data_IF_481821285826
#
_entry.id   IF_481821285826
#
_cell.length_a   1.000
_cell.length_b   1.000
_cell.length_c   1.000
_cell.angle_alpha   90.00
_cell.angle_beta   90.00
_cell.angle_gamma   90.00
#
_symmetry.space_group_name_H-M   'P 1'
#
loop_
_entity.id
_entity.type
_entity.pdbx_description
1 polymer ?
#
# COMPACT_ATOMS: atom_id res chain seq x y z
N UNK A 1 -0.49 -16.54 -6.92
CA UNK A 1 -0.78 -14.95 -6.56
C UNK A 1 -1.71 -15.13 -5.96
N UNK A 2 -1.93 -14.63 -3.97
CA UNK A 2 -2.57 -14.58 -3.15
C UNK A 2 -3.96 -12.58 -3.97
N UNK A 3 -5.43 -13.44 -3.47
CA UNK A 3 -5.96 -12.25 -4.08
C UNK A 3 -5.73 -10.80 -2.93
N UNK A 4 -6.39 -9.79 -3.61
CA UNK A 4 -5.80 -8.66 -2.67
C UNK A 4 -7.32 -7.92 -2.24
N UNK A 5 -8.33 -8.10 -3.55
CA UNK A 5 -9.66 -7.70 -2.78
C UNK A 5 -9.83 -7.58 -1.77
N UNK A 6 -9.80 -9.04 -0.75
CA UNK A 6 -10.33 -9.24 0.15
C UNK A 6 -9.85 -7.97 1.35
N UNK A 7 -8.50 -7.33 0.80
CA UNK A 7 -7.81 -6.46 2.09
C UNK A 7 -7.76 -4.74 1.80
N UNK A 8 -9.05 -4.67 0.59
CA UNK A 8 -8.56 -3.22 0.21
C UNK A 8 -9.25 -2.62 1.20
N UNK A 9 -10.23 -2.86 1.94
CA UNK A 9 -11.13 -2.14 3.00
C UNK A 9 -10.35 -1.90 4.61
N UNK A 10 -9.04 -2.52 4.35
CA UNK A 10 -8.02 -2.63 5.73
C UNK A 10 -7.11 -1.04 5.21
N UNK A 11 -6.95 -0.31 4.14
CA UNK A 11 -5.49 0.44 3.56
C UNK A 11 -4.69 0.16 3.01
N UNK A 12 -4.14 0.95 1.96
CA UNK A 12 -3.01 0.40 1.08
C UNK A 12 -2.31 -0.46 1.55
N UNK A 13 -1.61 -0.40 3.22
CA UNK A 13 -0.82 -1.09 3.60
C UNK A 13 -1.17 -2.22 3.83
N UNK A 14 -2.41 -2.80 3.76
CA UNK A 14 -2.39 -4.35 3.73
C UNK A 14 -2.35 -4.87 2.29
N UNK A 15 -2.69 -4.09 1.46
CA UNK A 15 -2.40 -4.34 -0.10
C UNK A 15 -0.78 -4.84 -0.09
N UNK A 16 -0.25 -3.82 0.27
CA UNK A 16 1.42 -4.13 0.21
C UNK A 16 1.84 -5.34 1.28
N UNK A 17 0.79 -5.84 2.03
CA UNK A 17 1.48 -7.10 2.82
C UNK A 17 1.16 -7.93 2.27
N UNK A 18 -0.16 -8.19 1.43
CA UNK A 18 -1.15 -9.30 0.90
C UNK A 18 0.28 -9.53 -0.44
N UNK A 19 1.22 -8.79 -1.18
CA UNK A 19 1.74 -8.66 -2.26
C UNK A 19 2.63 -9.37 -2.03
N UNK A 20 3.79 -8.93 -1.04
CA UNK A 20 5.06 -9.09 -0.67
C UNK A 20 5.43 -8.63 1.13
N UNK A 21 4.77 -8.92 2.43
CA UNK A 21 5.05 -9.22 3.29
C UNK A 21 6.39 -8.82 4.03
N UNK A 22 7.37 -9.42 3.20
CA UNK A 22 8.61 -9.09 3.77
C UNK A 22 9.22 -7.33 3.75
N UNK A 23 8.33 -6.28 2.65
CA UNK A 23 8.80 -5.20 3.07
C UNK A 23 8.64 -4.19 4.00
N UNK A 24 7.48 -5.25 4.76
CA UNK A 24 6.59 -4.51 6.11
C UNK A 24 7.70 -4.97 6.92
N UNK A 25 7.41 -4.20 8.52
CA UNK A 25 7.57 -3.88 9.53
C UNK A 25 9.21 -3.54 9.42
N UNK A 26 9.78 -2.66 8.84
CA UNK A 26 10.67 -2.11 8.68
C UNK A 26 11.90 -3.33 7.69
N UNK A 27 11.41 -4.50 7.10
CA UNK A 27 12.06 -5.23 6.26
C UNK A 27 12.91 -4.72 4.92
N UNK A 28 11.83 -3.65 4.03
CA UNK A 28 12.56 -3.03 3.60
C UNK A 28 11.49 -1.66 2.69
N UNK A 29 11.69 -0.79 4.06
CA UNK A 29 11.31 0.35 4.43
C UNK A 29 11.10 1.38 2.61
N UNK A 30 12.43 1.32 2.07
CA UNK A 30 12.62 1.91 0.91
C UNK A 30 11.26 1.56 -0.05
N UNK A 31 11.23 0.13 -0.19
CA UNK A 31 9.92 -0.56 -1.25
C UNK A 31 8.60 0.12 -0.93
N UNK A 32 8.19 0.01 0.36
CA UNK A 32 6.75 0.40 1.33
C UNK A 32 6.64 1.90 0.91
N UNK A 33 7.77 2.68 1.14
CA UNK A 33 7.71 4.12 0.71
C UNK A 33 7.57 4.50 -0.75
N UNK A 34 8.41 3.95 -1.40
CA UNK A 34 7.89 4.09 -2.77
C UNK A 34 7.01 3.44 -3.50
N UNK A 35 6.16 2.62 -3.04
CA UNK A 35 4.97 1.88 -3.19
C UNK A 35 3.76 2.87 -2.60
N UNK A 36 3.48 3.81 -1.66
CA UNK A 36 3.17 4.47 -0.91
C UNK A 36 3.12 5.80 -1.86
N UNK A 37 4.86 6.60 -2.28
CA UNK A 37 4.30 7.48 -3.10
C UNK A 37 3.52 7.40 -4.62
N UNK A 38 3.68 6.36 -5.13
CA UNK A 38 2.68 6.33 -6.21
C UNK A 38 1.38 6.12 -6.31
N UNK A 39 1.31 5.02 -5.27
CA UNK A 39 -0.13 5.11 -4.53
C UNK A 39 -0.86 6.83 -4.43
N UNK A 40 -0.42 7.27 -3.07
CA UNK A 40 -0.11 9.27 -3.36
C UNK A 40 -0.71 9.92 -4.87
N UNK A 41 0.34 9.33 -5.59
CA UNK A 41 0.40 10.44 -6.88
C UNK A 41 -0.57 9.89 -7.83
N UNK A 42 -1.16 9.11 -7.65
CA UNK A 42 -2.48 8.02 -8.63
C UNK A 42 -3.65 8.35 -7.99
N UNK A 43 -3.57 8.80 -6.52
CA UNK A 43 -4.92 9.41 -5.72
C UNK A 43 -5.06 10.98 -5.74
N UNK A 44 -3.93 11.71 -6.26
CA UNK A 44 -4.00 12.92 -6.98
C UNK A 44 -4.53 13.50 -8.27
N UNK A 45 -3.80 12.23 -9.02
CA UNK A 45 -4.69 12.52 -10.41
C UNK A 45 -6.31 11.68 -10.79
N UNK A 46 -6.77 10.88 -9.77
CA UNK A 46 -8.04 10.42 -9.68
C UNK A 46 -9.03 11.22 -8.78
N UNK A 47 -8.36 12.89 -8.19
CA UNK A 47 -8.92 13.55 -7.59
C UNK A 47 -9.48 12.55 -6.26
N UNK A 48 -8.84 11.75 -5.68
CA UNK A 48 -9.66 10.43 -4.34
C UNK A 48 -9.02 11.14 -3.40
N UNK A 49 -9.08 10.41 -2.38
CA UNK A 49 -8.63 10.03 -0.95
C UNK A 49 -7.84 9.14 -0.86
N UNK A 50 -6.54 9.22 -1.13
CA UNK A 50 -5.74 7.80 -0.65
C UNK A 50 -6.57 6.96 1.02
N UNK A 51 -7.09 7.50 1.64
CA UNK A 51 -7.17 6.91 2.63
C UNK A 51 -6.33 6.72 4.05
N UNK A 52 -6.40 6.38 5.00
CA UNK A 52 -5.62 5.63 6.09
C UNK A 52 -4.83 4.44 5.97
N UNK A 53 -4.20 4.22 7.08
CA UNK A 53 -3.27 2.62 6.85
C UNK A 53 -2.38 2.59 5.89
N UNK A 54 -1.58 2.90 5.05
CA UNK A 54 -1.28 3.24 4.20
C UNK A 54 0.40 2.96 4.15
N UNK A 55 0.84 2.60 5.62
CA UNK A 55 2.04 1.56 5.42
C UNK A 55 1.85 0.45 6.34
N UNK A 56 2.83 -0.36 5.99
CA UNK A 56 3.43 -1.38 6.58
C UNK A 56 4.45 -1.76 6.86
#
# INVERSE_FOLDING_TARGET
MNSVRPVLNQGFGATIRAINGMECNGGNSGAVNARIGYYRDYCGQLGVDPGPNLSC
#
